data_IF_076468235572
#
_entry.id   IF_076468235572
#
_cell.length_a   1.000
_cell.length_b   1.000
_cell.length_c   1.000
_cell.angle_alpha   90.00
_cell.angle_beta   90.00
_cell.angle_gamma   90.00
#
_symmetry.space_group_name_H-M   'P 1'
#
loop_
_entity.id
_entity.type
_entity.pdbx_description
1 polymer ?
#
# COMPACT_ATOMS: atom_id res chain seq x y z
N UNK A 1 11.49 9.40 -21.73
CA UNK A 1 11.47 8.59 -20.35
C UNK A 1 9.93 9.48 -20.03
N UNK A 2 9.26 8.68 -18.91
CA UNK A 2 7.69 8.96 -18.54
C UNK A 2 8.30 9.97 -17.82
N UNK A 3 7.06 11.23 -17.68
CA UNK A 3 7.65 12.19 -16.20
C UNK A 3 6.56 12.59 -15.97
N UNK A 4 5.84 11.90 -15.53
CA UNK A 4 4.58 11.62 -14.88
C UNK A 4 4.53 10.13 -14.46
N UNK A 5 4.32 10.27 -12.30
CA UNK A 5 4.20 9.06 -11.88
C UNK A 5 2.91 9.23 -11.20
N UNK A 6 2.72 7.45 -11.22
CA UNK A 6 1.37 7.11 -10.65
C UNK A 6 1.46 5.95 -9.64
N UNK A 7 1.34 6.84 -7.99
CA UNK A 7 1.83 5.79 -6.40
C UNK A 7 0.82 5.48 -6.60
N UNK A 8 0.52 4.33 -6.36
CA UNK A 8 -0.77 3.41 -6.08
C UNK A 8 -0.82 2.25 -5.16
N UNK A 9 -1.61 2.77 -4.19
CA UNK A 9 -1.60 1.38 -3.44
C UNK A 9 -2.28 0.09 -3.80
N UNK A 10 -2.25 -1.01 -3.33
CA UNK A 10 -2.45 -1.93 -3.72
C UNK A 10 -3.72 -2.82 -3.29
N UNK A 11 -3.96 -3.31 -2.22
CA UNK A 11 -4.83 -4.18 -1.76
C UNK A 11 -5.82 -3.52 -1.52
N UNK A 12 -7.61 -3.76 -2.05
CA UNK A 12 -8.69 -2.82 -2.30
C UNK A 12 -8.31 -1.74 -3.13
N UNK A 13 -7.39 -1.13 -3.88
CA UNK A 13 -7.12 -0.02 -4.77
C UNK A 13 -6.89 -0.12 -6.15
N UNK A 14 -5.80 -1.11 -6.47
CA UNK A 14 -6.05 -1.97 -7.67
C UNK A 14 -5.70 -3.43 -7.72
N UNK A 15 -6.06 -3.95 -6.67
CA UNK A 15 -6.19 -5.71 -6.67
C UNK A 15 -7.50 -5.85 -5.34
N UNK A 16 -8.18 -7.07 -5.45
CA UNK A 16 -8.43 -7.36 -4.45
C UNK A 16 -8.76 -8.96 -4.36
N UNK A 17 -9.17 -9.28 -2.63
CA UNK A 17 -8.45 -10.40 -2.02
C UNK A 17 -10.38 -11.62 -2.92
N UNK A 18 -9.78 -12.86 -2.66
CA UNK A 18 -11.10 -13.55 -3.16
C UNK A 18 -12.39 -13.84 -2.59
N UNK A 19 -12.64 -12.99 -0.91
CA UNK A 19 -13.79 -12.32 -0.45
C UNK A 19 -14.44 -11.63 -1.59
N UNK A 20 -13.99 -10.85 -2.77
CA UNK A 20 -14.55 -9.54 -3.29
C UNK A 20 -14.22 -10.25 -4.90
N UNK A 21 -14.01 -11.31 -5.29
CA UNK A 21 -14.11 -11.80 -6.65
C UNK A 21 -15.18 -12.18 -7.02
N UNK A 22 -15.47 -11.92 -8.09
CA UNK A 22 -16.45 -12.13 -9.56
C UNK A 22 -16.39 -13.09 -10.57
N UNK A 23 -17.25 -13.27 -10.76
CA UNK A 23 -17.41 -14.49 -12.40
C UNK A 23 -16.47 -13.02 -13.79
N UNK A 24 -15.54 -14.27 -14.22
CA UNK A 24 -14.47 -13.33 -15.19
C UNK A 24 -13.59 -12.41 -14.54
N UNK A 25 -13.08 -12.12 -13.18
CA UNK A 25 -12.17 -11.90 -12.86
C UNK A 25 -10.57 -12.47 -12.95
N UNK A 26 -9.81 -11.44 -12.80
CA UNK A 26 -8.16 -12.08 -13.84
C UNK A 26 -7.61 -12.68 -12.51
N UNK A 27 -7.25 -13.89 -11.83
CA UNK A 27 -6.28 -14.11 -11.30
C UNK A 27 -4.90 -13.03 -11.14
N UNK A 28 -4.31 -12.64 -10.46
CA UNK A 28 -2.98 -12.03 -10.46
C UNK A 28 -2.21 -12.12 -8.87
N UNK A 29 -3.10 -13.13 -7.79
CA UNK A 29 -1.82 -13.61 -7.62
C UNK A 29 -2.23 -15.25 -6.86
N UNK A 30 -1.54 -15.98 -6.53
CA UNK A 30 -1.54 -17.34 -6.04
C UNK A 30 -0.89 -17.27 -4.78
N UNK A 31 -1.63 -17.71 -3.32
CA UNK A 31 -1.13 -18.55 -2.44
C UNK A 31 -0.86 -20.00 -1.82
N UNK A 32 0.44 -20.41 -1.96
CA UNK A 32 -0.18 -21.85 -1.83
C UNK A 32 -0.65 -22.86 -3.13
N UNK A 33 -0.60 -22.25 -4.25
CA UNK A 33 -1.05 -22.56 -5.22
C UNK A 33 -2.91 -22.15 -5.66
N UNK A 34 -3.00 -21.67 -4.59
CA UNK A 34 -4.77 -20.99 -4.76
C UNK A 34 -4.81 -19.85 -4.80
N UNK A 35 -5.48 -19.53 -5.90
CA UNK A 35 -5.76 -18.47 -6.23
C UNK A 35 -6.55 -16.81 -5.30
N UNK A 36 -6.22 -16.04 -5.02
CA UNK A 36 -5.74 -14.76 -3.84
C UNK A 36 -6.35 -14.27 -4.46
N UNK A 37 -5.50 -13.12 -5.13
CA UNK A 37 -5.34 -11.73 -5.54
C UNK A 37 -6.23 -11.49 -6.69
N UNK A 38 -6.91 -10.53 -7.38
CA UNK A 38 -7.62 -10.21 -8.50
C UNK A 38 -8.17 -8.78 -8.36
N UNK A 39 -8.32 -8.94 -10.16
CA UNK A 39 -8.38 -7.74 -10.94
C UNK A 39 -9.78 -7.70 -12.15
N UNK A 40 -10.80 -7.11 -12.32
CA UNK A 40 -11.51 -6.99 -12.67
C UNK A 40 -10.80 -6.83 -14.59
N UNK A 41 -11.36 -7.88 -15.52
CA UNK A 41 -10.98 -7.10 -17.29
C UNK A 41 -10.82 -6.10 -17.32
N UNK A 42 -12.02 -4.70 -16.83
CA UNK A 42 -11.85 -3.44 -17.43
C UNK A 42 -10.63 -2.55 -16.78
N UNK A 43 -10.41 -3.14 -15.39
CA UNK A 43 -9.16 -2.59 -14.50
C UNK A 43 -7.80 -3.01 -15.04
N UNK A 44 -8.25 -4.48 -15.79
CA UNK A 44 -6.12 -4.62 -16.45
C UNK A 44 -6.21 -4.11 -17.96
N UNK A 45 -7.11 -3.63 -18.57
CA UNK A 45 -7.21 -3.31 -20.16
C UNK A 45 -6.97 -1.44 -19.46
N UNK A 46 -7.59 -0.99 -18.65
CA UNK A 46 -7.08 0.29 -18.54
C UNK A 46 -5.94 0.51 -17.45
N UNK A 47 -5.07 -0.80 -16.82
CA UNK A 47 -3.70 -0.41 -16.26
C UNK A 47 -2.85 -0.68 -17.66
N UNK A 48 -2.83 -1.36 -18.40
CA UNK A 48 -2.30 -1.46 -19.59
C UNK A 48 -1.65 -0.29 -19.89
N UNK A 49 -3.09 0.38 -20.40
CA UNK A 49 -3.00 1.20 -20.81
C UNK A 49 -2.43 3.00 -20.22
N UNK A 50 -2.63 3.07 -19.02
CA UNK A 50 -2.34 3.92 -18.14
C UNK A 50 -0.51 3.50 -17.75
N UNK A 51 -0.28 2.31 -18.24
CA UNK A 51 1.34 1.83 -17.98
C UNK A 51 2.01 2.27 -19.27
N UNK A 52 1.68 2.58 -20.19
CA UNK A 52 2.16 2.96 -21.53
C UNK A 52 2.32 4.95 -21.35
N UNK A 53 1.20 5.48 -20.18
CA UNK A 53 1.20 7.11 -20.62
C UNK A 53 2.18 7.38 -19.17
N UNK A 54 2.25 6.60 -17.97
CA UNK A 54 2.67 7.28 -16.37
C UNK A 54 4.08 5.67 -16.04
N UNK A 55 4.74 6.30 -15.34
CA UNK A 55 5.74 5.66 -14.51
C UNK A 55 4.52 5.10 -13.09
N UNK A 56 4.21 4.18 -13.34
CA UNK A 56 3.17 3.37 -12.38
C UNK A 56 4.16 2.92 -11.12
N UNK A 57 4.10 3.78 -10.18
CA UNK A 57 5.20 2.75 -8.91
C UNK A 57 3.78 2.41 -7.64
N UNK A 58 3.86 1.27 -7.24
CA UNK A 58 3.06 0.52 -6.25
C UNK A 58 3.67 0.68 -5.08
N UNK A 59 2.96 1.26 -4.39
CA UNK A 59 3.57 1.91 -2.62
C UNK A 59 2.35 1.15 -1.61
N UNK A 60 3.07 -0.10 -1.18
CA UNK A 60 2.09 -0.96 -0.78
C UNK A 60 3.26 -1.39 0.88
N UNK A 61 2.16 -1.75 1.69
CA UNK A 61 2.25 -2.36 3.11
C UNK A 61 2.72 -3.80 3.22
N UNK A 62 2.60 -4.23 2.14
CA UNK A 62 3.02 -5.87 1.64
C UNK A 62 4.49 -5.65 2.05
N UNK A 63 5.63 -7.06 2.57
CA UNK A 63 6.50 -7.35 2.20
C UNK A 63 6.63 -7.63 0.99
N UNK A 64 8.32 -7.23 0.30
CA UNK A 64 8.93 -8.04 -0.86
C UNK A 64 8.42 -9.07 -0.87
N UNK A 65 8.90 -9.82 -0.16
CA UNK A 65 7.82 -11.53 -0.59
C UNK A 65 6.71 -11.59 -1.07
N UNK A 66 5.75 -10.61 -0.03
CA UNK A 66 4.27 -10.36 -0.55
C UNK A 66 3.91 -9.93 -1.95
N UNK A 67 5.03 -8.84 -1.95
CA UNK A 67 4.74 -8.58 -3.45
C UNK A 67 5.45 -9.23 -4.73
N UNK A 68 6.03 -9.63 -4.48
CA UNK A 68 6.34 -11.03 -5.69
C UNK A 68 5.66 -12.07 -6.02
N UNK A 69 4.53 -12.43 -5.23
CA UNK A 69 3.85 -12.92 -5.44
C UNK A 69 2.19 -12.33 -6.80
N UNK A 70 2.74 -11.37 -6.79
CA UNK A 70 1.82 -10.57 -7.69
C UNK A 70 2.46 -11.02 -9.37
N UNK A 71 1.65 -11.73 -10.21
CA UNK A 71 1.70 -12.09 -11.48
C UNK A 71 0.85 -10.93 -12.41
N UNK A 72 1.55 -9.70 -12.60
CA UNK A 72 1.45 -9.09 -13.43
C UNK A 72 0.69 -9.24 -14.82
N UNK A 73 -0.54 -8.62 -14.61
CA UNK A 73 -1.13 -8.89 -16.29
C UNK A 73 0.30 -8.62 -17.66
N UNK A 74 0.08 -8.82 -18.53
CA UNK A 74 0.98 -8.42 -19.64
C UNK A 74 1.11 -6.61 -19.81
N UNK A 75 2.40 -6.46 -20.25
CA UNK A 75 2.13 -4.94 -20.35
C UNK A 75 2.10 -3.90 -19.15
N UNK A 76 1.53 -4.37 -18.11
CA UNK A 76 1.50 -3.78 -16.77
C UNK A 76 2.29 -3.74 -15.37
N UNK A 77 3.41 -4.69 -15.52
CA UNK A 77 4.43 -4.78 -14.70
C UNK A 77 5.32 -3.39 -14.47
N UNK A 78 5.64 -3.00 -13.27
CA UNK A 78 5.99 -1.90 -12.87
C UNK A 78 7.44 -2.34 -13.26
N UNK A 79 7.93 -1.09 -13.09
CA UNK A 79 9.52 -1.00 -13.10
C UNK A 79 10.21 -0.86 -11.65
N UNK A 80 9.87 -0.07 -11.16
CA UNK A 80 9.63 -0.21 -9.70
C UNK A 80 8.53 -0.03 -8.71
N UNK A 81 8.89 -0.48 -7.80
CA UNK A 81 7.42 -0.68 -6.82
C UNK A 81 8.33 -0.18 -4.97
N UNK A 82 7.25 0.66 -4.38
CA UNK A 82 7.31 0.56 -3.05
C UNK A 82 7.07 -0.60 -2.07
N UNK A 83 7.60 -1.43 -1.59
CA UNK A 83 7.20 -2.25 -0.48
C UNK A 83 7.28 -2.01 1.23
N UNK A 84 6.67 -2.93 2.37
CA UNK A 84 6.85 -2.33 3.48
C UNK A 84 6.93 -1.41 4.49
N UNK A 85 5.67 -0.80 3.89
CA UNK A 85 4.86 0.46 3.89
C UNK A 85 6.02 2.13 3.49
N UNK A 86 6.94 1.77 3.01
CA UNK A 86 8.03 3.16 2.60
C UNK A 86 9.44 2.28 2.61
N UNK A 87 9.74 1.20 3.42
CA UNK A 87 10.97 0.80 3.52
C UNK A 87 11.98 0.54 2.48
N UNK A 88 11.41 -0.42 1.44
CA UNK A 88 12.33 -0.95 0.44
C UNK A 88 11.62 -0.05 -0.75
N UNK A 89 12.67 0.17 -1.39
CA UNK A 89 12.43 0.29 -2.94
C UNK A 89 12.77 -1.04 -3.93
N UNK A 90 12.22 -1.69 -4.59
CA UNK A 90 12.56 -2.39 -5.49
C UNK A 90 12.33 -1.74 -7.26
N UNK A 91 13.50 -1.94 -7.52
CA UNK A 91 14.27 -2.00 -9.40
C UNK A 91 13.82 -3.08 -10.17
N UNK A 92 13.33 -3.39 -11.06
CA UNK A 92 13.31 -4.74 -11.34
C UNK A 92 12.72 -5.95 -10.73
N UNK A 93 12.47 -5.68 -9.69
CA UNK A 93 12.12 -6.74 -8.94
C UNK A 93 13.53 -7.32 -7.94
N UNK A 94 14.78 -5.95 -8.08
CA UNK A 94 15.48 -6.32 -7.08
C UNK A 94 15.75 -5.08 -5.99
N UNK A 95 16.13 -5.40 -4.58
CA UNK A 95 16.58 -3.93 -3.92
C UNK A 95 17.39 -2.99 -4.19
N UNK A 96 17.01 -1.77 -4.04
CA UNK A 96 17.83 -0.97 -4.29
C UNK A 96 18.50 -0.72 -2.91
N UNK A 97 19.72 -0.64 -3.04
CA UNK A 97 20.47 -0.52 -2.05
C UNK A 97 20.82 0.79 -1.41
N UNK A 98 20.68 1.60 -1.97
CA UNK A 98 20.73 2.88 -1.42
C UNK A 98 19.14 3.72 -0.37
N UNK A 99 18.21 2.75 -1.48
CA UNK A 99 17.27 3.37 -0.61
C UNK A 99 17.20 2.75 0.82
N UNK A 100 17.40 1.34 0.79
CA UNK A 100 16.92 0.46 2.21
C UNK A 100 18.10 1.20 3.22
N UNK A 101 19.28 1.75 2.30
CA UNK A 101 20.50 2.46 3.52
C UNK A 101 19.43 3.62 4.32
N UNK A 102 19.31 4.40 3.35
CA UNK A 102 18.79 5.78 3.70
C UNK A 102 17.39 5.65 4.69
N UNK A 103 16.75 4.99 4.41
CA UNK A 103 15.34 4.27 5.08
C UNK A 103 15.53 3.20 6.32
N UNK A 104 16.45 2.74 6.46
CA UNK A 104 17.24 1.90 7.72
C UNK A 104 17.95 3.03 8.63
N UNK A 105 17.85 4.12 7.85
CA UNK A 105 18.33 5.11 9.05
C UNK A 105 16.96 5.54 9.62
N UNK A 106 15.96 5.78 9.26
CA UNK A 106 14.38 6.04 9.64
C UNK A 106 14.15 5.28 10.86
N UNK A 107 14.39 3.86 10.55
CA UNK A 107 14.34 2.69 10.97
C UNK A 107 14.86 2.84 12.51
N UNK A 108 16.10 2.58 12.13
CA UNK A 108 16.63 2.39 13.23
C UNK A 108 16.60 2.87 14.76
N UNK A 109 16.11 4.06 15.29
CA UNK A 109 15.17 4.46 16.30
C UNK A 109 14.48 3.79 17.06
N UNK A 110 13.72 3.37 16.04
CA UNK A 110 12.39 2.45 16.92
C UNK A 110 12.65 0.53 16.69
N UNK A 111 13.24 0.30 15.95
CA UNK A 111 13.87 -1.55 16.30
C UNK A 111 13.73 -2.25 17.64
N UNK A 112 14.30 -1.24 18.65
CA UNK A 112 14.20 -1.85 19.90
C UNK A 112 12.51 -1.96 20.73
N UNK A 113 11.92 -0.39 20.20
CA UNK A 113 10.45 -0.66 20.62
C UNK A 113 9.69 -1.62 19.59
N UNK A 114 10.24 -1.53 18.27
CA UNK A 114 9.59 -2.89 17.44
C UNK A 114 9.30 -4.41 18.26
N UNK A 115 10.86 -4.61 18.63
CA UNK A 115 11.14 -5.89 19.10
C UNK A 115 10.61 -5.67 20.45
N UNK A 116 10.60 -5.06 21.57
CA UNK A 116 9.82 -4.93 22.62
C UNK A 116 8.15 -4.82 22.41
N UNK A 117 7.08 -4.25 21.54
CA UNK A 117 6.31 -4.72 21.24
C UNK A 117 5.58 -6.07 20.56
N UNK A 118 7.10 -6.53 19.43
CA UNK A 118 6.54 -8.10 19.08
C UNK A 118 6.77 -9.09 19.86
N UNK A 119 7.96 -8.96 21.41
CA UNK A 119 7.86 -9.90 22.95
C UNK A 119 6.74 -9.50 23.27
N UNK A 120 6.01 -8.23 23.42
CA UNK A 120 4.47 -8.50 23.93
C UNK A 120 3.34 -8.92 24.29
N UNK A 121 3.26 -9.09 22.41
CA UNK A 121 1.84 -8.97 21.82
C UNK A 121 2.32 -11.04 21.02
N UNK A 122 3.68 -11.21 21.43
CA UNK A 122 3.74 -12.71 20.76
C UNK A 122 3.17 -13.42 21.56
N UNK A 123 1.93 -14.80 20.81
CA UNK A 123 1.25 -15.07 22.10
C UNK A 123 -0.05 -14.44 22.76
N UNK A 124 0.04 -13.21 22.39
CA UNK A 124 -1.60 -12.85 23.14
C UNK A 124 -2.59 -13.24 22.17
N UNK A 125 -4.22 -13.60 23.12
CA UNK A 125 -5.13 -14.35 22.45
C UNK A 125 -5.94 -13.29 21.63
N UNK A 126 -5.44 -12.09 21.93
CA UNK A 126 -6.30 -11.10 20.88
C UNK A 126 -6.11 -11.27 19.43
N UNK A 127 -4.50 -11.55 19.11
CA UNK A 127 -3.61 -11.93 17.97
C UNK A 127 -3.28 -13.55 17.23
N UNK A 128 -3.81 -14.12 16.24
CA UNK A 128 -3.75 -14.92 15.37
C UNK A 128 -2.14 -15.11 14.84
N UNK A 129 -1.68 -13.69 14.69
CA UNK A 129 -0.54 -13.58 13.66
C UNK A 129 0.40 -12.35 14.67
N UNK A 130 1.24 -12.48 14.67
CA UNK A 130 2.42 -11.19 15.10
C UNK A 130 3.70 -11.66 14.43
N UNK A 131 4.31 -10.45 13.77
CA UNK A 131 5.17 -10.80 12.88
C UNK A 131 5.67 -9.29 12.70
N UNK A 132 7.36 -9.21 12.93
CA UNK A 132 7.89 -8.23 12.33
C UNK A 132 8.16 -8.54 10.95
N UNK A 133 7.71 -7.44 9.91
CA UNK A 133 7.84 -7.62 8.38
C UNK A 133 9.17 -6.95 7.77
N UNK A 134 9.85 -7.44 7.11
CA UNK A 134 11.25 -6.74 6.63
C UNK A 134 12.13 -5.82 7.25
N UNK A 135 12.38 -6.50 8.85
CA UNK A 135 13.06 -5.53 9.69
C UNK A 135 12.41 -4.22 10.21
N UNK A 136 11.43 -3.61 9.50
CA UNK A 136 11.12 -2.41 9.73
C UNK A 136 9.94 -1.74 10.65
N UNK A 137 9.01 -3.06 10.33
CA UNK A 137 7.74 -2.62 11.68
C UNK A 137 7.21 -3.83 11.93
N UNK A 138 6.21 -3.47 12.96
CA UNK A 138 5.14 -5.08 13.70
C UNK A 138 4.17 -5.06 13.25
N UNK A 139 3.49 -6.25 12.66
CA UNK A 139 2.66 -6.44 11.98
C UNK A 139 1.58 -7.58 13.02
N UNK A 140 0.35 -7.30 13.75
CA UNK A 140 -0.76 -8.19 14.13
C UNK A 140 -1.89 -8.43 13.06
N UNK A 141 -2.41 -9.17 13.20
CA UNK A 141 -3.82 -9.73 13.00
C UNK A 141 -4.55 -10.51 13.85
N UNK A 142 -6.16 -9.73 13.90
CA UNK A 142 -6.74 -10.11 15.18
C UNK A 142 -7.31 -11.48 15.12
N UNK A 143 -7.95 -12.13 16.36
CA UNK A 143 -8.66 -12.93 16.51
C UNK A 143 -10.12 -12.96 16.03
N UNK A 144 -10.74 -14.11 15.95
CA UNK A 144 -12.09 -13.77 15.06
C UNK A 144 -12.91 -13.06 16.50
N UNK A 145 -13.77 -12.25 16.05
CA UNK A 145 -14.61 -11.51 17.14
C UNK A 145 -13.53 -10.22 18.39
N UNK A 146 -12.66 -9.88 17.83
CA UNK A 146 -11.76 -8.91 18.37
C UNK A 146 -12.46 -8.05 17.65
N UNK A 147 -12.38 -6.16 18.08
CA UNK A 147 -12.35 -5.57 17.49
C UNK A 147 -11.07 -4.73 17.46
N UNK A 148 -10.56 -4.64 15.86
CA UNK A 148 -9.11 -4.32 15.92
C UNK A 148 -9.17 -2.76 15.77
N UNK A 149 -10.04 -1.79 15.70
CA UNK A 149 -10.15 -0.44 16.41
C UNK A 149 -9.77 -0.48 17.75
N UNK A 150 -10.36 -1.13 18.43
CA UNK A 150 -10.81 -0.94 19.86
C UNK A 150 -9.29 -1.37 20.46
N UNK A 151 -8.56 -2.58 19.65
CA UNK A 151 -7.23 -2.97 19.95
C UNK A 151 -6.43 -2.44 19.62
N UNK A 152 -6.07 -1.49 18.57
CA UNK A 152 -5.58 -0.32 18.35
C UNK A 152 -5.48 0.82 19.10
N UNK A 153 -6.56 0.83 19.68
CA UNK A 153 -6.26 2.12 20.93
C UNK A 153 -5.75 1.72 22.30
N UNK A 154 -5.56 0.75 22.31
CA UNK A 154 -5.10 0.12 23.36
C UNK A 154 -3.62 -0.20 23.18
N UNK A 155 -3.28 -0.62 22.11
CA UNK A 155 -1.92 -0.82 21.54
C UNK A 155 -1.12 0.52 21.86
N UNK A 156 -1.80 1.61 21.23
CA UNK A 156 -1.28 2.92 20.59
C UNK A 156 -0.66 3.36 22.07
N UNK A 157 -1.46 3.52 23.57
CA UNK A 157 -0.92 3.67 24.57
C UNK A 157 0.33 2.92 25.47
N UNK A 158 0.37 2.03 24.83
CA UNK A 158 1.51 1.07 25.10
C UNK A 158 3.02 1.56 24.20
N UNK A 159 2.89 2.09 23.48
CA UNK A 159 4.29 2.16 22.17
C UNK A 159 4.10 3.31 21.62
N UNK A 160 5.37 3.96 21.18
CA UNK A 160 5.15 5.14 20.25
C UNK A 160 5.17 5.03 19.08
N UNK A 161 5.27 4.01 18.60
CA UNK A 161 5.28 3.58 17.15
C UNK A 161 3.39 3.86 16.83
N UNK A 162 3.62 4.17 15.93
CA UNK A 162 2.29 5.01 15.03
C UNK A 162 1.32 3.71 14.80
N UNK A 163 0.54 3.54 15.80
CA UNK A 163 -0.60 2.47 15.59
C UNK A 163 -1.79 2.47 14.66
N UNK A 164 -1.78 1.51 13.37
CA UNK A 164 -2.84 2.13 12.48
C UNK A 164 -3.61 0.62 12.00
N UNK A 165 -4.97 0.35 12.54
CA UNK A 165 -5.81 -0.32 12.02
C UNK A 165 -6.40 -0.65 10.61
N UNK A 166 -6.53 -1.63 10.39
CA UNK A 166 -6.89 -1.89 8.67
C UNK A 166 -7.44 -3.34 8.84
N UNK A 167 -9.09 -3.07 8.75
CA UNK A 167 -10.17 -4.78 8.67
C UNK A 167 -9.06 -4.94 10.75
N UNK A 168 -8.60 -6.80 9.77
CA UNK A 168 -8.82 -7.20 11.27
C UNK A 168 -7.32 -7.23 11.41
N UNK A 169 -6.15 -6.11 10.56
CA UNK A 169 -4.83 -6.08 11.23
C UNK A 169 -4.32 -4.88 11.67
N UNK A 170 -3.58 -4.46 12.44
CA UNK A 170 -2.89 -3.61 13.04
C UNK A 170 -1.24 -3.43 12.58
N UNK A 171 -1.24 -2.52 12.24
CA UNK A 171 0.08 -2.29 11.78
C UNK A 171 1.08 -1.38 12.97
N UNK A 172 2.07 -1.36 13.53
CA UNK A 172 3.05 -0.72 14.46
C UNK A 172 4.07 0.19 13.69
N UNK A 173 3.71 1.42 13.03
CA UNK A 173 5.21 1.92 11.86
C UNK A 173 6.20 2.33 12.88
N UNK A 174 7.08 2.87 12.86
CA UNK A 174 7.79 3.93 12.92
C UNK A 174 7.37 5.07 12.69
N UNK A 175 7.44 6.23 13.44
CA UNK A 175 7.07 7.41 13.03
C UNK A 175 7.05 8.21 12.01
N UNK A 176 8.07 8.17 10.86
CA UNK A 176 8.47 8.51 10.02
C UNK A 176 8.09 7.31 8.49
N UNK A 177 8.22 6.60 8.71
CA UNK A 177 7.54 4.97 7.60
C UNK A 177 6.33 6.03 7.60
N UNK A 178 6.40 6.08 6.30
CA UNK A 178 5.17 6.30 5.67
C UNK A 178 5.12 6.66 4.09
N UNK A 179 3.65 5.93 3.53
CA UNK A 179 3.82 6.06 1.84
C UNK A 179 4.28 7.19 1.54
N UNK A 180 3.69 8.54 2.13
CA UNK A 180 3.78 9.74 1.93
C UNK A 180 4.93 10.00 1.66
N UNK A 181 6.28 9.71 2.79
CA UNK A 181 7.51 10.01 2.82
C UNK A 181 8.55 9.24 1.78
N UNK A 182 8.13 8.14 1.13
CA UNK A 182 8.48 7.17 0.55
C UNK A 182 7.91 8.33 -0.77
N UNK A 183 6.99 8.58 -1.71
CA UNK A 183 6.60 9.59 -2.32
C UNK A 183 7.66 10.92 -2.69
N UNK A 184 7.34 11.26 -1.50
CA UNK A 184 8.46 12.85 -1.64
C UNK A 184 9.83 12.34 -1.77
N UNK A 185 10.79 11.29 -1.40
CA UNK A 185 11.56 10.58 -2.14
C UNK A 185 11.94 10.35 -3.21
N UNK A 186 10.70 9.60 -4.04
CA UNK A 186 10.19 9.04 -5.53
C UNK A 186 10.10 10.31 -5.98
N UNK A 187 9.70 11.78 -6.11
CA UNK A 187 9.58 12.89 -6.20
C UNK A 187 11.07 13.43 -6.19
N UNK A 188 12.04 13.60 -5.56
CA UNK A 188 13.24 13.52 -5.52
C UNK A 188 14.54 13.24 -6.16
N UNK A 189 13.99 11.79 -6.73
CA UNK A 189 14.87 10.57 -7.33
C UNK A 189 14.37 10.81 -8.96
N UNK A 190 12.90 10.92 -9.45
CA UNK A 190 11.94 11.22 -10.70
C UNK A 190 12.31 12.04 -10.69
N UNK A 191 12.02 13.43 -10.03
CA UNK A 191 11.90 14.63 -10.47
C UNK A 191 10.47 14.79 -11.76
N UNK A 192 9.47 14.18 -11.44
CA UNK A 192 8.42 13.98 -12.18
C UNK A 192 7.73 15.28 -12.35
N UNK A 193 6.84 15.60 -13.62
CA UNK A 193 6.74 17.03 -13.91
C UNK A 193 4.77 16.92 -13.21
N UNK A 194 4.15 16.10 -12.94
CA UNK A 194 3.32 15.28 -11.95
C UNK A 194 3.25 14.24 -11.22
N UNK A 195 2.90 14.28 -10.21
CA UNK A 195 2.16 13.13 -9.28
C UNK A 195 0.70 12.54 -9.09
N UNK A 196 0.53 11.50 -9.66
CA UNK A 196 -0.82 10.99 -9.15
C UNK A 196 -0.41 10.12 -7.86
N UNK A 197 -1.97 9.87 -7.07
CA UNK A 197 -1.44 9.11 -6.07
C UNK A 197 -3.20 8.35 -5.88
N UNK A 198 -3.32 7.24 -5.36
CA UNK A 198 -4.44 6.46 -5.64
C UNK A 198 -4.52 5.47 -3.74
N UNK A 199 -5.07 5.39 -2.79
CA UNK A 199 -5.64 4.59 -1.61
C UNK A 199 -7.03 4.81 -1.37
N UNK A 200 -6.74 3.22 -0.53
CA UNK A 200 -8.47 3.27 0.36
C UNK A 200 -8.45 3.18 1.78
N UNK A 201 -7.49 3.52 2.34
CA UNK A 201 -7.09 3.15 3.70
C UNK A 201 -6.31 4.54 4.57
N UNK A 202 -7.24 4.71 5.62
CA UNK A 202 -5.94 5.96 6.58
C UNK A 202 -4.12 5.71 6.45
N UNK A 203 -4.10 4.48 6.33
CA UNK A 203 -2.52 4.28 5.92
C UNK A 203 -2.34 4.79 4.63
N UNK A 204 -3.21 5.29 3.52
CA UNK A 204 -2.58 6.06 2.69
C UNK A 204 -3.00 7.34 2.46
N UNK A 205 -3.19 8.26 3.43
CA UNK A 205 -3.62 9.11 3.06
C UNK A 205 -2.57 10.24 3.76
N UNK A 206 -1.20 10.20 3.74
CA UNK A 206 0.10 10.89 3.50
C UNK A 206 0.80 10.61 2.41
N UNK A 207 -0.05 9.41 1.69
CA UNK A 207 0.40 9.37 0.10
C UNK A 207 -0.52 10.29 -0.67
N UNK A 208 -1.49 10.31 -0.46
CA UNK A 208 -2.82 10.96 -1.35
C UNK A 208 -2.71 12.30 -0.94
N UNK A 209 -1.97 13.09 0.59
CA UNK A 209 -1.74 14.35 0.57
C UNK A 209 -0.33 14.84 -0.02
N UNK A 210 0.56 14.05 -0.40
CA UNK A 210 1.96 14.17 -1.25
C UNK A 210 2.01 14.24 -2.51
N UNK A 211 0.84 14.03 -3.40
CA UNK A 211 0.36 14.20 -4.34
C UNK A 211 0.12 15.38 -5.08
N UNK A 212 -0.04 15.64 -6.52
CA UNK A 212 -0.33 16.72 -7.03
C UNK A 212 -2.44 16.88 -7.40
N UNK A 213 -2.48 15.24 -7.44
CA UNK A 213 -3.40 14.88 -7.68
C UNK A 213 -3.78 13.32 -6.90
N UNK A 214 -4.89 13.10 -6.25
CA UNK A 214 -4.80 12.00 -5.78
C UNK A 214 -6.71 11.30 -5.68
N UNK A 215 -6.59 10.13 -5.83
CA UNK A 215 -7.81 8.78 -5.74
C UNK A 215 -7.98 8.45 -4.37
N UNK A 216 -9.46 9.07 -3.71
CA UNK A 216 -9.72 8.63 -2.72
C UNK A 216 -10.91 7.11 -2.74
N UNK A 217 -10.78 6.25 -2.02
CA UNK A 217 -11.63 5.27 -2.32
C UNK A 217 -13.08 6.14 -0.76
N UNK A 218 -13.95 5.68 -1.20
CA UNK A 218 -15.13 5.88 -0.57
C UNK A 218 -15.47 6.10 1.21
N UNK A 219 -14.52 4.75 1.17
CA UNK A 219 -14.08 4.17 2.54
C UNK A 219 -12.97 4.91 3.46
N UNK A 220 -12.51 5.60 2.81
CA UNK A 220 -10.83 6.62 3.55
C UNK A 220 -11.76 7.41 3.82
N UNK A 221 -11.74 7.27 5.54
CA UNK A 221 -11.95 8.12 6.27
C UNK A 221 -10.74 9.39 6.27
N UNK A 222 -11.01 10.67 5.43
CA UNK A 222 -9.79 11.76 5.53
C UNK A 222 -10.52 13.31 5.09
N UNK A 223 -9.97 14.32 5.67
CA UNK A 223 -10.53 15.30 5.19
C UNK A 223 -10.77 15.57 3.85
N UNK A 224 -11.38 16.41 3.26
CA UNK A 224 -11.52 16.93 1.58
C UNK A 224 -10.87 17.59 1.61
N UNK A 225 -10.18 17.62 0.23
CA UNK A 225 -8.75 19.07 -0.05
C UNK A 225 -9.21 18.80 -1.75
N UNK A 226 -8.70 20.18 -2.14
CA UNK A 226 -9.08 20.18 -4.03
C UNK A 226 -8.48 19.33 -4.66
N UNK A 227 -7.29 18.90 -4.54
CA UNK A 227 -6.36 18.00 -5.24
C UNK A 227 -6.90 16.33 -5.02
N UNK A 228 -7.74 16.06 -4.17
CA UNK A 228 -8.36 14.76 -3.75
C UNK A 228 -9.75 14.45 -4.30
N UNK A 229 -10.03 13.59 -5.06
CA UNK A 229 -11.44 12.87 -6.12
C UNK A 229 -11.37 11.95 -5.05
N UNK A 230 -12.73 11.98 -4.75
CA UNK A 230 -13.30 10.65 -4.01
C UNK A 230 -14.52 9.97 -4.80
N UNK A 231 -14.24 8.38 -4.93
CA UNK A 231 -15.43 7.72 -5.80
C UNK A 231 -16.19 7.68 -4.85
N UNK A 232 -17.10 7.93 -5.47
CA UNK A 232 -18.83 7.90 -4.73
C UNK A 232 -19.76 7.03 -4.99
N UNK A 233 -19.34 6.13 -6.16
CA UNK A 233 -20.11 5.29 -7.02
C UNK A 233 -20.44 4.00 -5.98
N UNK A 234 -20.87 3.37 -6.73
CA UNK A 234 -20.90 1.29 -6.71
C UNK A 234 -20.01 0.60 -7.13
N UNK A 235 -19.44 1.35 -8.41
CA UNK A 235 -18.61 0.49 -9.20
C UNK A 235 -17.65 -0.11 -8.46
N UNK A 236 -16.62 -0.25 -9.14
CA UNK A 236 -15.01 -0.85 -8.73
C UNK A 236 -14.28 -0.11 -8.36
N UNK A 237 -13.36 0.19 -7.34
CA UNK A 237 -12.38 1.08 -7.10
C UNK A 237 -11.53 1.08 -8.35
N UNK A 238 -10.68 0.32 -8.59
CA UNK A 238 -9.78 0.26 -9.47
C UNK A 238 -10.49 0.41 -10.91
N UNK A 239 -11.50 -0.05 -11.31
CA UNK A 239 -11.89 0.86 -12.42
C UNK A 239 -12.50 2.15 -12.97
N UNK A 240 -12.92 2.94 -11.67
CA UNK A 240 -12.97 4.05 -11.58
C UNK A 240 -11.67 4.87 -11.41
N UNK A 241 -10.79 5.03 -10.58
CA UNK A 241 -9.88 5.02 -10.64
C UNK A 241 -9.00 5.10 -11.43
N UNK A 242 -8.75 3.80 -12.44
CA UNK A 242 -7.48 3.73 -13.71
C UNK A 242 -8.72 4.77 -14.99
N UNK A 243 -9.46 5.10 -14.95
CA UNK A 243 -10.91 5.31 -16.21
C UNK A 243 -10.40 7.56 -15.62
N UNK A 244 -10.49 7.85 -14.70
CA UNK A 244 -10.71 8.88 -14.11
C UNK A 244 -8.94 9.46 -14.36
N UNK A 245 -8.21 8.76 -13.52
CA UNK A 245 -6.72 9.14 -14.48
C UNK A 245 -6.51 9.07 -15.95
N UNK A 246 -6.83 8.52 -17.01
CA UNK A 246 -6.66 8.33 -18.63
C UNK A 246 -7.45 9.59 -18.71
N UNK A 247 -8.89 10.37 -17.99
CA UNK A 247 -9.27 11.06 -18.84
C UNK A 247 -8.14 12.66 -18.32
N UNK A 248 -7.53 12.32 -16.92
CA UNK A 248 -6.93 13.30 -16.32
C UNK A 248 -5.10 13.52 -17.41
N UNK A 249 -5.18 12.47 -18.30
CA UNK A 249 -3.65 12.13 -19.09
C UNK A 249 -4.13 12.63 -20.22
N UNK A 250 -4.95 12.27 -21.04
CA UNK A 250 -5.39 12.74 -22.14
C UNK A 250 -5.75 14.38 -22.37
#
# INVERSE_FOLDING_TARGET
MKDIVFASDLDNTLLYSKSHKREGDVCVEHIKGEAHGFMTPLAVEHLREVSQKVRLIPVTTRSVEQYRRIEWPEGTAPEYAVTTNGAVLLHGGEVDAAWREAHGALIAPAREEIARCHALYLGDRAFIRCRIVDDAYLFVYCADGVDAQEQAEKCQKRTSLRVEPSGRKIYFFPQRLTKGAALRELRRRFSPRKVYAAGDTAIDAPLLAAADRAFAAKTLAMEDAAHIRRHTGEGVFAEWLLEELLRELD
#
